data_IF_751146576880
#
_entry.id   IF_751146576880
#
_cell.length_a   1.000
_cell.length_b   1.000
_cell.length_c   1.000
_cell.angle_alpha   90.00
_cell.angle_beta   90.00
_cell.angle_gamma   90.00
#
_symmetry.space_group_name_H-M   'P 1'
#
loop_
_entity.id
_entity.type
_entity.pdbx_description
1 polymer ?
#
# COMPACT_ATOMS: atom_id res chain seq x y z
N UNK A 1 -28.96 0.75 -2.69
CA UNK A 1 -28.34 -0.06 -2.46
C UNK A 1 -26.45 1.17 -3.31
N UNK A 2 -25.40 1.06 -2.98
CA UNK A 2 -25.12 1.57 -3.86
C UNK A 2 -24.15 0.62 -5.08
N UNK A 3 -23.83 0.85 -6.37
CA UNK A 3 -23.14 0.37 -7.21
C UNK A 3 -21.72 -0.15 -7.05
N UNK A 4 -21.47 -1.58 -7.79
CA UNK A 4 -20.09 -1.97 -7.40
C UNK A 4 -19.08 -0.89 -7.20
N UNK A 5 -19.05 -0.17 -8.46
CA UNK A 5 -17.94 0.83 -8.76
C UNK A 5 -18.06 2.36 -7.70
N UNK A 6 -19.33 2.47 -7.03
CA UNK A 6 -19.03 3.47 -5.93
C UNK A 6 -18.79 2.68 -4.84
N UNK A 7 -19.15 1.70 -4.68
CA UNK A 7 -18.49 0.59 -3.35
C UNK A 7 -16.87 0.81 -3.41
N UNK A 8 -16.38 0.00 -4.65
CA UNK A 8 -14.93 0.23 -5.07
C UNK A 8 -13.68 1.33 -4.47
N UNK A 9 -14.79 2.66 -5.18
CA UNK A 9 -13.89 4.06 -5.29
C UNK A 9 -14.07 4.55 -3.41
N UNK A 10 -15.58 4.32 -2.58
CA UNK A 10 -15.61 4.57 -1.35
C UNK A 10 -14.61 3.89 -0.43
N UNK A 11 -14.59 2.56 -0.35
CA UNK A 11 -13.19 1.87 -0.18
C UNK A 11 -11.70 2.03 -0.17
N UNK A 12 -11.48 2.51 -1.38
CA UNK A 12 -9.87 2.73 -2.13
C UNK A 12 -10.21 4.52 -1.28
N UNK A 13 -10.76 4.89 -1.10
CA UNK A 13 -10.70 6.81 -0.29
C UNK A 13 -10.58 6.41 0.47
N UNK A 14 -10.99 5.53 1.75
CA UNK A 14 -10.94 5.10 3.05
C UNK A 14 -9.91 4.43 3.15
N UNK A 15 -8.90 3.77 2.55
CA UNK A 15 -8.02 2.97 2.72
C UNK A 15 -6.56 4.34 2.56
N UNK A 16 -6.63 5.04 1.53
CA UNK A 16 -5.47 5.75 0.95
C UNK A 16 -5.59 7.06 2.18
N UNK A 17 -5.87 7.41 3.54
CA UNK A 17 -5.68 8.24 4.29
C UNK A 17 -4.28 7.57 5.14
N UNK A 18 -5.23 6.42 5.60
CA UNK A 18 -4.20 4.93 6.30
C UNK A 18 -2.81 4.77 5.50
N UNK A 19 -2.92 4.74 4.47
CA UNK A 19 -1.65 4.39 3.32
C UNK A 19 -0.39 5.58 3.59
N UNK A 20 -1.33 6.62 3.41
CA UNK A 20 -0.12 7.84 3.09
C UNK A 20 0.24 8.00 4.39
N UNK A 21 -0.58 7.82 5.50
CA UNK A 21 -0.22 7.87 6.95
C UNK A 21 1.33 7.18 7.39
N UNK A 22 1.19 5.81 6.42
CA UNK A 22 2.70 4.94 6.81
C UNK A 22 3.53 5.34 6.24
N UNK A 23 3.46 5.56 5.04
CA UNK A 23 4.46 5.68 3.72
C UNK A 23 5.56 7.43 4.36
N UNK A 24 4.33 8.54 4.64
CA UNK A 24 5.06 9.46 5.22
C UNK A 24 5.66 9.52 6.09
N UNK A 25 4.90 8.82 7.44
CA UNK A 25 5.96 8.61 8.92
C UNK A 25 7.02 8.03 8.61
N UNK A 26 7.15 6.85 7.99
CA UNK A 26 8.40 5.79 7.38
C UNK A 26 9.31 6.62 6.98
N UNK A 27 9.44 7.90 5.69
CA UNK A 27 9.81 8.54 4.88
C UNK A 27 10.37 9.21 6.52
N UNK A 28 9.43 10.12 6.87
CA UNK A 28 10.18 11.29 8.07
C UNK A 28 11.21 10.44 8.75
N UNK A 29 11.01 9.01 9.28
CA UNK A 29 11.30 8.21 10.53
C UNK A 29 12.95 7.75 9.56
N UNK A 30 12.80 7.20 8.00
CA UNK A 30 14.38 7.13 7.49
C UNK A 30 15.10 8.12 6.91
N UNK A 31 14.77 9.23 6.62
CA UNK A 31 15.03 10.87 6.51
C UNK A 31 16.55 11.23 7.10
N UNK A 32 16.23 10.97 8.57
CA UNK A 32 18.12 10.99 9.49
C UNK A 32 18.78 10.07 9.16
N UNK A 33 18.21 8.60 8.93
CA UNK A 33 19.06 7.25 8.84
C UNK A 33 19.72 7.52 7.37
N UNK A 34 18.84 8.08 6.36
CA UNK A 34 19.88 8.15 5.23
C UNK A 34 21.00 9.39 4.94
N UNK A 35 20.68 10.29 5.95
CA UNK A 35 21.42 11.60 6.27
C UNK A 35 23.16 11.40 7.33
N UNK A 36 22.85 9.92 8.11
CA UNK A 36 23.80 9.56 8.93
C UNK A 36 25.06 9.35 7.99
N UNK A 37 26.33 10.07 8.44
CA UNK A 37 27.48 9.67 8.66
C UNK A 37 28.41 8.98 9.63
N UNK A 38 28.65 8.02 9.63
CA UNK A 38 29.27 7.20 10.85
C UNK A 38 29.54 5.72 10.46
N UNK A 39 30.46 5.05 11.32
CA UNK A 39 30.58 3.67 11.03
C UNK A 39 29.19 2.82 11.08
N UNK A 40 28.79 2.09 9.85
CA UNK A 40 27.70 1.10 9.83
C UNK A 40 27.03 2.39 9.02
N UNK A 41 27.29 4.09 8.54
CA UNK A 41 25.73 4.37 8.02
C UNK A 41 25.61 3.69 6.98
N UNK A 42 26.90 3.03 5.67
CA UNK A 42 26.30 2.32 4.60
C UNK A 42 25.50 1.43 4.64
N UNK A 43 25.43 0.50 5.71
CA UNK A 43 24.01 -0.61 6.22
C UNK A 43 22.75 0.13 6.26
N UNK A 44 22.99 1.04 6.92
CA UNK A 44 21.15 2.28 7.63
C UNK A 44 21.52 2.89 6.00
N UNK A 45 22.07 3.24 5.31
CA UNK A 45 21.55 3.92 4.00
C UNK A 45 21.06 3.27 3.01
N UNK A 46 21.87 1.89 3.20
CA UNK A 46 20.90 0.57 1.53
C UNK A 46 19.76 0.22 2.65
N UNK A 47 19.71 -0.08 3.26
CA UNK A 47 18.51 -0.12 4.06
C UNK A 47 16.92 0.53 3.96
N UNK A 48 17.26 1.83 4.42
CA UNK A 48 16.53 2.73 3.92
C UNK A 48 16.15 3.51 2.78
N UNK A 49 17.35 3.06 1.93
CA UNK A 49 16.82 3.47 0.05
C UNK A 49 16.21 1.70 0.11
N UNK A 50 16.39 0.82 0.30
CA UNK A 50 15.55 -0.36 -0.20
C UNK A 50 14.30 -0.75 0.58
N UNK A 51 14.37 -0.25 1.83
CA UNK A 51 12.99 -0.33 2.28
C UNK A 51 11.86 0.73 1.88
N UNK A 52 12.11 1.91 1.38
CA UNK A 52 11.51 2.91 1.07
C UNK A 52 11.28 2.27 -0.43
N UNK A 53 12.20 2.32 -1.12
CA UNK A 53 11.63 1.55 -2.52
C UNK A 53 10.70 0.69 -2.89
N UNK A 54 10.91 -0.52 -1.41
CA UNK A 54 9.73 -1.44 -1.60
C UNK A 54 8.57 -1.27 -1.30
N UNK A 55 8.55 -0.30 -0.35
CA UNK A 55 7.15 0.26 0.12
C UNK A 55 6.28 0.94 -0.69
N UNK A 56 7.07 1.79 -1.68
CA UNK A 56 6.50 2.43 -2.96
C UNK A 56 6.21 1.20 -3.71
N UNK A 57 6.74 0.47 -3.80
CA UNK A 57 6.42 -0.44 -4.79
C UNK A 57 5.07 -1.55 -4.45
N UNK A 58 5.51 -1.93 -2.96
CA UNK A 58 4.42 -3.14 -2.44
C UNK A 58 3.29 -2.01 -2.10
N UNK A 59 3.31 -0.92 -2.06
CA UNK A 59 1.79 -0.09 -1.31
C UNK A 59 1.08 0.10 -2.88
N UNK A 60 1.65 0.53 -4.23
CA UNK A 60 1.22 0.52 -5.56
C UNK A 60 0.68 -1.22 -5.72
N UNK A 61 1.64 -1.79 -5.72
CA UNK A 61 1.25 -3.23 -5.83
C UNK A 61 -0.17 -3.63 -5.27
N UNK A 62 -0.15 -3.48 -3.81
CA UNK A 62 -1.11 -3.83 -2.91
C UNK A 62 -2.51 -3.04 -3.09
N UNK A 63 -2.11 -1.63 -3.65
CA UNK A 63 -3.87 -0.89 -4.19
C UNK A 63 -4.34 -1.59 -5.09
N UNK A 64 -3.59 -1.50 -6.29
CA UNK A 64 -4.34 -2.74 -7.16
C UNK A 64 -4.83 -4.01 -7.00
N UNK A 65 -3.86 -5.00 -6.66
CA UNK A 65 -3.98 -6.42 -6.37
C UNK A 65 -5.60 -6.65 -5.25
N UNK A 66 -5.65 -6.03 -4.12
CA UNK A 66 -6.47 -5.85 -3.99
C UNK A 66 -7.76 -6.02 -3.86
N UNK A 67 -7.94 -4.59 -4.66
CA UNK A 67 -9.53 -4.25 -5.59
C UNK A 67 -9.63 -5.44 -6.47
N UNK A 68 -8.84 -5.84 -7.35
CA UNK A 68 -8.69 -6.92 -8.63
C UNK A 68 -9.14 -8.21 -7.60
N UNK A 69 -8.75 -8.57 -6.82
CA UNK A 69 -9.03 -10.01 -5.70
C UNK A 69 -10.21 -9.66 -5.55
N UNK A 70 -10.12 -8.89 -4.90
CA UNK A 70 -11.68 -8.32 -4.31
C UNK A 70 -13.13 -8.56 -5.52
N UNK A 71 -12.95 -8.00 -6.45
CA UNK A 71 -14.06 -8.10 -7.86
C UNK A 71 -14.10 -8.94 -8.14
N UNK A 72 -12.54 -10.08 -8.54
CA UNK A 72 -12.65 -11.50 -9.02
C UNK A 72 -13.49 -12.15 -7.45
N UNK A 73 -13.24 -12.25 -6.75
CA UNK A 73 -14.24 -13.18 -5.40
C UNK A 73 -15.72 -12.77 -5.27
N UNK A 74 -15.76 -11.30 -5.32
CA UNK A 74 -17.03 -10.60 -5.69
C UNK A 74 -17.93 -11.83 -6.94
N UNK A 75 -17.46 -11.47 -8.59
CA UNK A 75 -18.19 -12.22 -9.35
C UNK A 75 -18.34 -13.38 -9.26
N UNK A 76 -17.28 -14.29 -8.43
CA UNK A 76 -17.56 -15.93 -8.25
C UNK A 76 -18.99 -15.87 -7.17
N UNK A 77 -18.62 -14.97 -6.39
CA UNK A 77 -20.05 -15.15 -4.82
C UNK A 77 -21.22 -15.02 -5.81
N UNK A 78 -21.29 -13.84 -6.49
CA UNK A 78 -22.80 -13.44 -7.22
C UNK A 78 -22.87 -14.78 -8.16
N UNK A 79 -22.19 -15.31 -9.10
CA UNK A 79 -22.64 -17.01 -9.35
C UNK A 79 -22.88 -17.72 -8.72
N UNK A 80 -22.41 -17.72 -7.25
CA UNK A 80 -22.82 -19.26 -6.98
C UNK A 80 -23.89 -19.14 -5.76
N UNK A 81 -24.22 -17.56 -5.57
CA UNK A 81 -25.51 -17.25 -4.68
C UNK A 81 -26.58 -17.14 -5.64
N UNK A 82 -26.36 -17.22 -7.19
CA UNK A 82 -27.53 -17.36 -8.11
C UNK A 82 -27.58 -18.82 -8.69
N UNK A 83 -27.39 -19.74 -7.85
CA UNK A 83 -27.44 -21.68 -7.54
C UNK A 83 -27.89 -22.05 -6.43
#
# INVERSE_FOLDING_TARGET
GMTLAQAAYSAAKVRLRPILMTVLSMVFGLVPLMMAHGVGANGSRSLATGVIGGMIVGTLALLFLVPSLFITFQYIQERIKRN
#
